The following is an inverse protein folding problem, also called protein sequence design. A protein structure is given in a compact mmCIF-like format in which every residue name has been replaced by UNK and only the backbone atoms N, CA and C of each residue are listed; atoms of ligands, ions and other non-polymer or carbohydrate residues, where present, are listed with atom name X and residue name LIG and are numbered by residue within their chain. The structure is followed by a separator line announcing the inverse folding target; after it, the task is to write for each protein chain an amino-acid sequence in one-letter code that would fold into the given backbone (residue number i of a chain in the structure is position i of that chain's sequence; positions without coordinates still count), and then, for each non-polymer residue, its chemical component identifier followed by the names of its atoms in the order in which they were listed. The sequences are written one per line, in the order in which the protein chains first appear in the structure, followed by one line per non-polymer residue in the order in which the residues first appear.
data_IF_112867589768
#
_entry.id   IF_112867589768
#
_cell.length_a   1.000
_cell.length_b   1.000
_cell.length_c   1.000
_cell.angle_alpha   90.00
_cell.angle_beta   90.00
_cell.angle_gamma   90.00
#
_symmetry.space_group_name_H-M   'P 1'
#
loop_
_entity.id
_entity.type
_entity.pdbx_description
1 polymer ?
#
# COMPACT_ATOMS: atom_id res chain seq x y z
N UNK A 1 14.10 18.07 18.18
CA UNK A 1 14.60 16.80 17.63
C UNK A 1 13.61 16.90 16.25
N UNK A 2 14.03 17.71 15.30
CA UNK A 2 13.57 17.61 14.15
C UNK A 2 13.57 16.05 12.88
N UNK A 3 12.59 15.81 13.45
CA UNK A 3 12.61 14.77 12.16
C UNK A 3 12.40 14.86 10.76
N UNK A 4 13.46 15.05 9.57
CA UNK A 4 12.85 14.94 8.03
C UNK A 4 12.77 13.52 7.78
N UNK A 5 11.49 14.08 7.52
CA UNK A 5 10.59 12.94 7.19
C UNK A 5 10.18 13.13 5.79
N UNK A 6 10.55 12.83 4.85
CA UNK A 6 10.74 12.41 3.16
C UNK A 6 9.57 11.85 2.97
N UNK A 7 8.87 12.19 1.59
CA UNK A 7 7.73 11.30 1.27
C UNK A 7 7.98 10.15 0.92
N UNK A 8 8.84 10.15 0.22
CA UNK A 8 9.99 8.62 -0.19
C UNK A 8 9.38 7.36 1.04
N UNK A 9 9.24 7.84 2.24
CA UNK A 9 9.52 6.92 3.26
C UNK A 9 7.98 6.47 3.97
N UNK A 10 6.61 6.68 2.76
CA UNK A 10 5.08 6.24 2.55
C UNK A 10 5.03 5.90 1.39
N UNK A 11 4.47 5.05 1.39
CA UNK A 11 3.65 4.14 0.17
C UNK A 11 2.60 4.21 -0.48
N UNK A 12 1.99 5.88 0.17
CA UNK A 12 0.94 6.49 -0.52
C UNK A 12 0.26 7.59 0.47
N UNK A 13 -0.63 8.17 0.44
CA UNK A 13 -1.58 9.21 1.12
C UNK A 13 -2.47 8.38 2.18
N UNK A 14 -2.68 7.45 2.15
CA UNK A 14 -3.45 6.96 3.04
C UNK A 14 -2.41 6.00 4.62
N UNK A 15 -1.24 5.70 4.06
CA UNK A 15 -0.16 5.52 5.11
C UNK A 15 -0.07 6.96 5.79
N UNK A 16 0.67 8.16 5.29
CA UNK A 16 0.60 9.21 5.46
C UNK A 16 -0.26 9.48 6.64
N UNK A 17 -1.79 9.11 6.38
CA UNK A 17 -3.32 9.72 7.49
C UNK A 17 -3.05 9.20 8.12
N UNK A 18 -2.91 7.22 8.14
CA UNK A 18 -2.56 6.59 8.71
C UNK A 18 -1.72 6.75 10.14
N UNK A 19 -0.32 7.39 9.84
CA UNK A 19 0.50 7.42 10.72
C UNK A 19 0.52 8.40 11.47
N UNK A 20 -0.30 9.62 10.73
CA UNK A 20 -0.93 11.21 11.59
C UNK A 20 -1.69 10.39 13.06
N UNK A 21 -3.15 9.81 12.32
CA UNK A 21 -4.09 9.23 13.17
C UNK A 21 -2.98 8.44 14.31
N UNK A 22 -2.27 7.53 14.34
CA UNK A 22 -1.77 6.68 15.42
C UNK A 22 -0.50 7.65 16.13
N UNK A 23 -0.10 8.80 15.33
CA UNK A 23 1.11 9.33 15.97
C UNK A 23 0.07 10.70 17.07
N UNK A 24 -0.75 11.06 16.85
CA UNK A 24 -1.87 11.66 17.45
C UNK A 24 -2.36 11.20 18.59
N UNK A 25 -2.50 10.07 18.78
CA UNK A 25 -3.43 8.89 19.15
C UNK A 25 -4.89 8.77 19.06
N UNK A 26 -5.38 9.29 17.58
CA UNK A 26 -7.15 10.16 16.94
C UNK A 26 -7.43 8.63 16.75
N UNK A 27 -8.90 8.22 17.83
CA UNK A 27 -9.74 7.21 17.13
C UNK A 27 -10.27 6.96 15.39
N UNK A 28 -10.05 5.76 15.09
CA UNK A 28 -10.16 5.97 13.80
C UNK A 28 -11.74 5.70 12.99
N UNK A 29 -12.58 5.74 14.17
CA UNK A 29 -13.99 5.55 14.11
C UNK A 29 -14.30 7.67 14.41
N UNK A 30 -13.34 8.45 14.76
CA UNK A 30 -14.22 9.51 15.26
C UNK A 30 -12.90 10.69 14.62
N UNK A 31 -12.67 11.00 13.95
CA UNK A 31 -11.14 11.38 13.45
C UNK A 31 -12.10 13.11 13.38
N UNK A 32 -10.66 13.98 13.94
CA UNK A 32 -11.37 15.54 13.99
C UNK A 32 -10.52 15.75 12.48
N UNK A 33 -11.75 16.03 11.20
CA UNK A 33 -10.87 15.89 9.94
C UNK A 33 -10.46 17.42 9.85
N UNK A 34 -10.55 18.19 10.42
CA UNK A 34 -9.80 20.03 10.47
C UNK A 34 -8.77 19.60 11.20
N UNK A 35 -8.44 19.34 11.98
CA UNK A 35 -7.06 19.40 12.48
C UNK A 35 -6.02 18.19 11.61
N UNK A 36 -6.61 16.76 11.39
CA UNK A 36 -5.90 16.11 10.27
C UNK A 36 -5.47 16.91 9.20
N UNK A 37 -5.90 17.24 8.22
CA UNK A 37 -6.37 17.87 7.00
C UNK A 37 -5.39 19.16 7.12
N UNK A 38 -5.27 20.18 8.33
CA UNK A 38 -3.97 20.97 8.86
C UNK A 38 -3.00 20.03 8.70
N UNK A 39 -2.51 19.12 9.35
CA UNK A 39 -1.20 18.34 9.55
C UNK A 39 -1.13 17.68 8.22
N UNK A 40 -1.87 17.01 7.80
CA UNK A 40 -1.66 17.11 6.44
C UNK A 40 -1.11 17.86 5.21
N UNK A 41 -1.54 19.14 4.90
CA UNK A 41 -0.92 19.91 4.40
C UNK A 41 0.49 20.70 4.74
N UNK A 42 0.56 20.39 6.13
CA UNK A 42 1.72 21.06 6.85
C UNK A 42 2.75 19.86 6.12
N UNK A 43 2.71 18.75 6.63
CA UNK A 43 3.48 17.66 6.05
C UNK A 43 3.50 17.88 4.23
N UNK A 44 2.73 18.10 3.43
CA UNK A 44 3.24 18.40 2.17
C UNK A 44 4.18 19.73 2.14
N UNK A 45 3.65 21.13 2.46
CA UNK A 45 4.26 21.67 2.69
C UNK A 45 5.89 21.95 3.18
N UNK A 46 6.42 20.80 3.79
CA UNK A 46 7.49 20.66 4.61
C UNK A 46 8.83 19.79 3.62
N UNK A 47 8.13 19.03 2.48
CA UNK A 47 8.52 17.88 1.73
C UNK A 47 9.53 18.80 0.09
N UNK A 48 8.47 19.60 0.43
CA UNK A 48 9.22 20.69 -1.17
C UNK A 48 8.02 20.45 -2.51
N UNK A 49 8.11 21.23 -3.41
CA UNK A 49 7.17 21.04 -4.40
C UNK A 49 7.43 20.17 -5.30
N UNK A 50 8.87 20.13 -5.55
CA UNK A 50 9.94 18.87 -6.73
C UNK A 50 9.11 17.87 -6.04
N UNK A 51 8.88 17.01 -5.11
CA UNK A 51 8.67 15.38 -5.20
C UNK A 51 7.46 15.54 -4.93
N UNK A 52 6.08 16.58 -4.98
CA UNK A 52 4.98 16.39 -4.92
C UNK A 52 4.59 16.52 -6.61
N UNK A 53 5.70 16.77 -7.44
CA UNK A 53 5.02 16.85 -8.97
C UNK A 53 4.95 15.23 -9.08
N UNK A 54 5.70 14.50 -8.60
CA UNK A 54 5.59 13.26 -8.51
C UNK A 54 4.80 12.00 -8.25
N UNK A 55 4.08 12.91 -6.96
CA UNK A 55 3.13 12.35 -6.33
C UNK A 55 2.47 12.79 -6.38
N UNK A 56 1.09 12.79 -7.08
CA UNK A 56 -0.39 13.07 -7.50
C UNK A 56 -1.11 12.49 -6.97
N UNK A 57 -1.28 11.73 -6.27
CA UNK A 57 -2.03 10.79 -5.39
C UNK A 57 -2.37 11.79 -3.75
N UNK A 58 -0.95 11.89 -3.70
CA UNK A 58 -1.45 13.17 -2.65
C UNK A 58 -2.40 14.20 -2.56
N UNK A 59 -2.02 15.18 -3.85
CA UNK A 59 -2.84 16.57 -3.96
C UNK A 59 -4.33 15.89 -4.24
N UNK A 60 -4.69 14.83 -5.05
CA UNK A 60 -6.27 14.74 -4.97
C UNK A 60 -6.35 14.02 -3.67
N UNK A 61 -5.88 13.47 -2.26
CA UNK A 61 -6.11 12.92 -1.26
C UNK A 61 -6.31 14.66 -0.49
N UNK A 62 -5.16 15.72 -0.83
CA UNK A 62 -5.73 16.87 -0.10
C UNK A 62 -7.07 18.01 -0.59
N UNK A 63 -7.10 17.55 -1.58
CA UNK A 63 -8.33 17.95 -2.07
C UNK A 63 -9.62 17.33 -1.42
N UNK A 64 -9.60 16.24 -1.39
CA UNK A 64 -10.53 15.59 -0.62
C UNK A 64 -10.91 16.02 0.90
N UNK A 65 -9.71 15.83 1.53
CA UNK A 65 -9.78 16.35 3.03
C UNK A 65 -10.35 17.85 3.02
N UNK A 66 -10.23 18.68 2.02
CA UNK A 66 -10.68 19.94 2.11
C UNK A 66 -11.64 20.02 1.83
N UNK A 67 -12.36 19.11 0.95
CA UNK A 67 -13.30 19.34 0.83
C UNK A 67 -14.47 18.41 2.16
N UNK A 68 -13.83 17.89 2.51
CA UNK A 68 -14.71 17.02 3.83
C UNK A 68 -14.44 18.55 4.68
N UNK A 69 -13.31 18.96 5.23
CA UNK A 69 -13.05 19.93 5.73
C UNK A 69 -14.68 21.35 5.89
N UNK A 70 -14.61 21.47 4.30
CA UNK A 70 -15.72 22.50 4.32
C UNK A 70 -17.07 21.96 4.31
N UNK A 71 -17.35 21.09 4.32
CA UNK A 71 -18.71 20.16 4.25
C UNK A 71 -19.64 20.61 5.60
N UNK A 72 -17.93 19.93 6.77
CA UNK A 72 -18.64 19.47 7.89
C UNK A 72 -18.38 21.04 8.78
N UNK A 73 -17.80 21.76 8.35
CA UNK A 73 -17.54 23.84 9.04
C UNK A 73 -18.97 24.39 8.27
N UNK A 74 -19.18 23.89 7.25
CA UNK A 74 -19.82 24.99 6.77
C UNK A 74 -21.74 24.76 7.25
N UNK A 75 -22.40 25.71 7.66
CA UNK A 75 -23.77 25.84 8.63
C UNK A 75 -24.71 25.22 7.24
N UNK A 76 -25.53 23.92 7.40
CA UNK A 76 -26.97 24.00 6.99
C UNK A 76 -27.29 25.04 6.92
N UNK A 77 -28.00 25.24 5.90
CA UNK A 77 -29.06 26.95 6.39
C UNK A 77 -30.41 26.08 7.05
N UNK A 78 -31.11 26.52 7.71
CA UNK A 78 -31.70 25.99 8.57
C UNK A 78 -33.26 25.76 7.83
N UNK A 79 -33.03 25.95 6.30
CA UNK A 79 -34.54 25.50 5.36
C UNK A 79 -34.16 24.27 5.04
N UNK A 80 -33.06 23.86 4.71
CA UNK A 80 -32.26 22.88 3.78
C UNK A 80 -32.71 21.88 4.66
N UNK A 81 -32.03 21.94 6.10
CA UNK A 81 -32.34 20.74 7.06
C UNK A 81 -33.64 20.56 7.32
N UNK A 82 -34.44 21.40 7.29
CA UNK A 82 -36.15 21.13 7.46
C UNK A 82 -36.55 20.59 6.16
N UNK A 83 -35.93 20.62 4.81
CA UNK A 83 -36.39 19.73 4.06
C UNK A 83 -35.61 18.39 3.98
N UNK A 84 -34.20 18.52 4.56
CA UNK A 84 -33.87 16.69 4.35
C UNK A 84 -34.27 15.47 5.25
N UNK A 85 -34.46 16.57 6.40
CA UNK A 85 -35.11 15.18 7.45
C UNK A 85 -36.74 15.62 7.27
N UNK A 86 -37.65 16.00 5.84
CA UNK A 86 -38.90 15.76 6.03
C UNK A 86 -38.64 14.63 4.49
N UNK A 87 -37.55 14.53 4.12
CA UNK A 87 -37.13 13.91 2.96
C UNK A 87 -36.76 12.44 3.55
N UNK A 88 -36.27 12.54 4.17
CA UNK A 88 -35.90 10.89 5.27
C UNK A 88 -34.19 11.15 4.27
N UNK A 89 -33.88 11.78 3.83
CA UNK A 89 -31.95 11.85 3.66
C UNK A 89 -31.76 12.00 5.23
N UNK A 90 -31.01 11.31 5.65
CA UNK A 90 -30.03 11.43 6.76
C UNK A 90 -28.82 10.92 5.36
N UNK A 91 -28.49 12.42 5.62
CA UNK A 91 -27.18 12.94 4.93
C UNK A 91 -25.96 11.92 5.22
N UNK A 92 -25.63 10.86 5.30
CA UNK A 92 -24.51 10.35 5.78
C UNK A 92 -23.27 11.44 6.25
N UNK A 93 -22.44 10.58 7.14
CA UNK A 93 -21.20 11.01 7.29
C UNK A 93 -20.18 11.69 6.38
N UNK A 94 -20.18 12.76 5.43
CA UNK A 94 -18.94 12.76 4.83
C UNK A 94 -17.52 12.18 5.35
N UNK A 95 -17.39 11.94 6.50
CA UNK A 95 -15.87 11.14 6.83
C UNK A 95 -16.41 9.56 6.32
N UNK A 96 -17.46 9.43 6.16
CA UNK A 96 -18.01 7.59 6.32
C UNK A 96 -16.88 6.98 5.54
N UNK A 97 -16.77 7.29 4.03
CA UNK A 97 -15.61 6.77 3.01
C UNK A 97 -14.15 7.02 3.28
N UNK A 98 -13.98 7.75 3.84
CA UNK A 98 -12.74 7.93 4.35
C UNK A 98 -12.40 7.44 5.53
N UNK A 99 -12.72 6.78 6.89
CA UNK A 99 -12.97 5.70 7.58
C UNK A 99 -12.68 4.25 6.98
N UNK A 100 -14.00 4.09 6.33
CA UNK A 100 -14.16 3.20 5.46
C UNK A 100 -12.70 2.69 4.75
N UNK A 101 -12.41 3.44 3.90
CA UNK A 101 -10.68 3.53 3.56
C UNK A 101 -9.42 2.93 4.06
N UNK A 102 -9.45 3.70 5.53
CA UNK A 102 -8.59 3.81 6.50
C UNK A 102 -8.57 2.41 7.05
N UNK A 103 -9.68 2.05 7.58
CA UNK A 103 -9.91 0.60 8.15
C UNK A 103 -9.38 -0.49 7.38
N UNK A 104 -9.88 -0.10 6.17
CA UNK A 104 -8.78 -1.43 4.82
C UNK A 104 -7.99 -1.54 4.79
N UNK A 105 -7.11 -0.06 4.70
CA UNK A 105 -5.71 -0.03 4.73
C UNK A 105 -5.14 -0.48 5.85
N UNK A 106 -5.51 -0.15 6.97
CA UNK A 106 -4.72 -1.04 8.30
C UNK A 106 -5.27 -2.39 8.68
N UNK A 107 -6.43 -3.06 7.84
CA UNK A 107 -6.38 -4.17 7.70
C UNK A 107 -5.16 -4.69 6.53
N UNK A 108 -4.99 -4.29 5.60
CA UNK A 108 -4.07 -4.43 4.53
C UNK A 108 -2.63 -4.67 5.60
N UNK A 109 -1.53 -3.52 5.92
CA UNK A 109 -0.81 -3.27 6.64
C UNK A 109 -0.57 -4.01 7.94
N UNK A 110 -1.37 -5.04 8.58
CA UNK A 110 -1.31 -5.71 9.31
C UNK A 110 -1.20 -6.91 8.77
N UNK A 111 -1.92 -7.00 8.03
CA UNK A 111 -1.43 -8.79 6.88
C UNK A 111 -0.14 -8.51 6.46
N UNK A 112 0.29 -7.32 5.87
CA UNK A 112 1.62 -7.18 5.16
C UNK A 112 2.51 -7.76 5.93
N UNK A 113 2.65 -7.04 7.74
CA UNK A 113 3.73 -7.22 8.79
C UNK A 113 3.78 -9.21 8.77
N UNK A 114 2.28 -9.53 8.82
CA UNK A 114 2.58 -10.41 9.30
C UNK A 114 2.85 -11.92 8.00
N UNK A 115 2.73 -11.50 6.59
CA UNK A 115 3.47 -12.15 5.16
C UNK A 115 4.60 -11.90 5.02
N UNK A 116 5.50 -10.40 5.66
CA UNK A 116 7.33 -10.18 5.89
C UNK A 116 7.26 -11.38 6.76
N UNK A 117 6.40 -11.45 8.10
CA UNK A 117 7.58 -12.31 9.01
C UNK A 117 7.53 -13.72 8.52
N UNK A 118 5.92 -14.29 8.11
CA UNK A 118 6.72 -15.71 7.07
C UNK A 118 7.55 -15.26 6.23
N UNK A 119 7.56 -14.61 5.12
CA UNK A 119 8.64 -14.22 4.38
C UNK A 119 10.13 -14.51 5.25
N UNK A 120 10.53 -13.87 5.85
CA UNK A 120 11.69 -13.92 7.17
C UNK A 120 12.07 -15.38 7.18
N UNK A 121 10.48 -16.15 7.78
CA UNK A 121 11.06 -17.83 8.54
C UNK A 121 11.34 -18.01 7.15
N UNK A 122 10.55 -18.42 5.88
CA UNK A 122 10.67 -19.10 4.81
C UNK A 122 12.24 -18.80 3.86
N UNK A 123 13.29 -17.70 4.44
CA UNK A 123 14.16 -17.14 4.09
C UNK A 123 15.24 -18.08 4.74
N UNK A 124 15.30 -18.14 6.00
CA UNK A 124 16.12 -19.51 6.76
C UNK A 124 16.34 -20.92 6.44
N UNK A 125 15.51 -21.11 5.15
CA UNK A 125 15.13 -22.48 4.72
C UNK A 125 16.02 -22.40 3.28
N UNK A 126 16.89 -23.14 3.55
CA UNK A 126 17.58 -23.55 2.29
C UNK A 126 16.51 -24.50 1.47
N UNK A 127 17.05 -24.29 0.22
CA UNK A 127 16.07 -25.89 -0.31
C UNK A 127 17.69 -26.58 -1.47
N UNK A 128 17.52 -27.40 -1.63
CA UNK A 128 18.00 -28.32 -2.39
C UNK A 128 17.85 -28.14 -3.68
N UNK A 129 18.46 -27.66 -5.06
CA UNK A 129 18.23 -27.75 -6.24
C UNK A 129 17.55 -29.31 -6.86
N UNK A 130 16.64 -29.66 -7.31
CA UNK A 130 16.02 -30.29 -8.32
C UNK A 130 17.24 -31.47 -8.27
N UNK A 131 17.54 -32.36 -8.39
CA UNK A 131 18.58 -33.38 -8.91
C UNK A 131 18.24 -33.69 -10.45
N UNK A 132 19.36 -33.97 -11.04
CA UNK A 132 18.93 -34.29 -12.78
C UNK A 132 18.48 -35.97 -12.56
N UNK A 133 17.50 -35.94 -13.05
CA UNK A 133 16.84 -37.49 -13.01
C UNK A 133 16.64 -38.37 -14.38
N UNK A 134 17.41 -37.11 -15.24
CA UNK A 134 17.31 -37.57 -16.50
C UNK A 134 17.39 -38.63 -17.20
N UNK A 135 18.58 -39.55 -16.21
CA UNK A 135 19.27 -40.80 -16.75
C UNK A 135 18.25 -41.94 -16.18
N UNK A 136 17.09 -42.09 -15.93
CA UNK A 136 16.23 -42.60 -15.54
C UNK A 136 15.28 -42.51 -16.60
N UNK A 137 15.07 -41.99 -17.77
CA UNK A 137 14.22 -41.98 -18.26
C UNK A 137 14.73 -42.50 -19.69
N UNK A 138 14.70 -44.15 -20.10
CA UNK A 138 15.00 -44.46 -21.22
C UNK A 138 14.38 -44.30 -22.54
N UNK A 139 12.99 -44.14 -22.05
CA UNK A 139 12.02 -43.75 -23.44
C UNK A 139 11.30 -42.36 -23.25
N UNK A 140 11.63 -41.57 -24.18
CA UNK A 140 11.41 -40.05 -24.22
C UNK A 140 10.55 -39.67 -23.20
N UNK A 141 10.62 -38.51 -23.32
CA UNK A 141 9.12 -37.54 -22.28
C UNK A 141 7.75 -37.64 -22.74
N UNK A 142 7.22 -38.34 -22.13
CA UNK A 142 5.54 -38.08 -22.84
C UNK A 142 5.43 -37.27 -21.90
N UNK A 143 4.97 -36.12 -22.46
CA UNK A 143 4.77 -34.83 -22.28
C UNK A 143 2.42 -34.84 -21.73
N UNK A 144 2.34 -36.32 -21.38
CA UNK A 144 0.78 -36.37 -21.14
C UNK A 144 0.40 -35.69 -20.22
N UNK A 145 -0.92 -34.58 -20.62
CA UNK A 145 -1.38 -33.85 -19.26
C UNK A 145 -0.95 -32.51 -19.49
N UNK A 146 0.21 -32.38 -19.99
CA UNK A 146 1.01 -30.76 -19.85
C UNK A 146 0.47 -30.10 -21.02
N UNK A 147 -0.16 -28.98 -20.64
CA UNK A 147 -1.11 -27.88 -21.97
C UNK A 147 0.21 -27.26 -22.23
N UNK A 148 -0.11 -26.22 -23.33
CA UNK A 148 0.89 -24.82 -23.81
C UNK A 148 0.61 -23.88 -22.69
N UNK A 149 -0.12 -23.73 -21.98
CA UNK A 149 0.16 -22.89 -20.86
C UNK A 149 0.73 -22.91 -19.94
N UNK A 150 0.83 -24.58 -19.18
CA UNK A 150 1.79 -25.06 -18.34
C UNK A 150 3.28 -24.94 -19.10
N UNK A 151 3.51 -25.21 -20.20
CA UNK A 151 5.19 -24.69 -20.97
C UNK A 151 5.06 -23.31 -21.15
N UNK A 152 4.08 -22.88 -20.99
CA UNK A 152 4.66 -20.95 -21.15
C UNK A 152 4.23 -20.59 -19.69
N UNK A 153 3.99 -20.54 -18.61
CA UNK A 153 4.43 -20.34 -17.37
C UNK A 153 5.41 -21.14 -16.82
N UNK A 154 5.86 -22.24 -16.75
CA UNK A 154 7.17 -22.21 -16.83
C UNK A 154 8.67 -21.81 -17.50
N UNK A 155 8.46 -21.29 -19.07
CA UNK A 155 8.85 -20.16 -20.01
C UNK A 155 9.45 -18.75 -19.02
N UNK A 156 7.92 -18.48 -18.41
CA UNK A 156 8.22 -17.18 -17.76
C UNK A 156 8.78 -16.86 -16.93
N UNK A 157 8.50 -18.44 -15.39
CA UNK A 157 9.02 -18.95 -14.79
C UNK A 157 10.39 -18.52 -14.73
N UNK A 158 11.05 -19.08 -15.72
CA UNK A 158 12.17 -19.06 -16.26
C UNK A 158 13.12 -17.98 -16.31
N UNK A 159 13.05 -17.02 -17.29
CA UNK A 159 12.95 -15.87 -17.82
C UNK A 159 12.85 -14.96 -16.09
N UNK A 160 11.80 -14.58 -15.19
CA UNK A 160 12.30 -14.27 -13.92
C UNK A 160 13.04 -14.68 -13.19
N UNK A 161 13.40 -15.93 -13.12
CA UNK A 161 14.59 -16.11 -12.51
C UNK A 161 15.89 -15.85 -12.64
N UNK A 162 15.88 -15.93 -14.14
CA UNK A 162 17.61 -15.28 -14.31
C UNK A 162 17.88 -13.57 -14.39
N UNK A 163 16.72 -12.97 -14.48
CA UNK A 163 16.75 -11.70 -14.25
C UNK A 163 17.72 -11.38 -12.50
N UNK A 164 16.99 -12.26 -11.71
CA UNK A 164 17.00 -12.13 -10.29
C UNK A 164 18.25 -12.79 -10.03
N UNK A 165 19.06 -13.94 -10.73
CA UNK A 165 20.26 -14.31 -10.98
C UNK A 165 21.89 -13.29 -11.09
N UNK A 166 21.50 -12.75 -12.08
CA UNK A 166 22.43 -11.86 -12.58
C UNK A 166 22.50 -10.80 -11.47
N UNK A 167 21.58 -10.31 -10.48
CA UNK A 167 22.13 -10.04 -9.41
C UNK A 167 22.82 -10.21 -7.77
N UNK A 168 23.19 -11.83 -8.10
CA UNK A 168 23.76 -12.21 -6.79
C UNK A 168 25.36 -12.51 -7.08
N UNK A 169 25.71 -12.05 -8.25
CA UNK A 169 27.57 -12.24 -8.06
C UNK A 169 27.65 -11.36 -7.10
N UNK A 170 27.97 -12.61 -5.86
CA UNK A 170 29.43 -11.87 -4.99
C UNK A 170 30.78 -12.02 -5.28
N UNK A 171 31.45 -11.07 -5.71
CA UNK A 171 33.06 -11.70 -6.03
C UNK A 171 33.08 -11.63 -4.83
N UNK A 172 33.73 -12.66 -4.46
CA UNK A 172 34.82 -13.24 -3.70
C UNK A 172 36.23 -13.28 -4.01
N UNK A 173 36.70 -11.58 -3.77
CA UNK A 173 38.14 -11.97 -4.12
C UNK A 173 38.83 -12.60 -2.67
N UNK A 174 39.69 -13.60 -3.36
CA UNK A 174 40.62 -14.09 -2.43
C UNK A 174 41.63 -13.23 -1.58
N UNK A 175 41.06 -12.94 -0.53
CA UNK A 175 42.80 -12.16 0.04
C UNK A 175 44.09 -13.22 -0.24
N UNK A 176 45.30 -12.27 -0.50
CA UNK A 176 46.62 -12.98 -0.57
C UNK A 176 47.38 -13.69 0.14
#
# INVERSE_FOLDING_TARGET
MALNIRLDAFEGPFDLLYHLIEKNKIDIYDIPIAELTDQYLGYLEDIGEEQLDTASEFLVMAATLLSIKSKLLLPSTHHEVQLEIAAGNDEADPRDELVYRLIQYKKYKDISLILRQMEKEQLKLFRRQPEDITHFYTQGFLLEGVTFEDVLQVFRNLCKTDVHRKERHHSVKKDP
#
